data_IF_641685883630
#
_entry.id   IF_641685883630
#
_cell.length_a   1.000
_cell.length_b   1.000
_cell.length_c   1.000
_cell.angle_alpha   90.00
_cell.angle_beta   90.00
_cell.angle_gamma   90.00
#
_symmetry.space_group_name_H-M   'P 1'
#
loop_
_entity.id
_entity.type
_entity.pdbx_description
1 polymer ?
#
# COMPACT_ATOMS: atom_id res chain seq x y z
N UNK A 1 -6.34 -7.74 -22.23
CA UNK A 1 -5.18 -7.24 -22.75
C UNK A 1 -5.23 -5.83 -22.24
N UNK A 2 -4.43 -5.17 -21.95
CA UNK A 2 -4.42 -3.49 -20.96
C UNK A 2 -4.75 -2.37 -22.11
N UNK A 3 -4.20 -2.82 -23.42
CA UNK A 3 -4.04 -1.67 -24.04
C UNK A 3 -4.84 -0.58 -24.98
N UNK A 4 -5.89 -0.50 -24.41
CA UNK A 4 -7.29 0.02 -24.38
C UNK A 4 -7.54 1.34 -23.56
N UNK A 5 -7.31 1.50 -22.61
CA UNK A 5 -7.87 2.73 -21.11
C UNK A 5 -6.49 3.17 -20.72
N UNK A 6 -5.07 3.39 -21.68
CA UNK A 6 -3.73 3.77 -21.09
C UNK A 6 -2.91 3.06 -20.28
N UNK A 7 -3.52 1.96 -20.08
CA UNK A 7 -2.34 1.41 -19.27
C UNK A 7 -1.09 0.45 -20.10
N UNK A 8 -0.58 0.78 -19.74
CA UNK A 8 1.11 -0.05 -20.62
C UNK A 8 2.43 -0.29 -19.61
N UNK A 9 2.74 -1.41 -20.00
CA UNK A 9 4.19 -2.41 -19.41
C UNK A 9 4.90 -1.24 -19.07
N UNK A 10 5.39 -1.85 -17.82
CA UNK A 10 6.30 -0.56 -17.00
C UNK A 10 7.62 -1.49 -16.40
N UNK A 11 8.50 -0.96 -16.83
CA UNK A 11 9.98 -1.42 -17.08
C UNK A 11 10.25 -3.16 -17.57
N UNK A 12 10.61 -3.91 -16.86
CA UNK A 12 11.43 -5.43 -17.34
C UNK A 12 9.83 -6.17 -17.60
N UNK A 13 9.42 -6.49 -18.79
CA UNK A 13 8.33 -7.45 -19.33
C UNK A 13 8.83 -8.54 -18.90
N UNK A 14 9.03 -8.91 -17.40
CA UNK A 14 9.19 -10.09 -17.05
C UNK A 14 8.55 -10.49 -15.63
N UNK A 15 7.83 -11.59 -15.28
CA UNK A 15 7.25 -12.14 -14.40
C UNK A 15 7.87 -11.57 -12.98
N UNK A 16 9.24 -12.44 -13.18
CA UNK A 16 9.87 -12.56 -11.69
C UNK A 16 10.76 -11.66 -12.02
N UNK A 17 10.69 -10.06 -11.88
CA UNK A 17 11.77 -9.21 -11.66
C UNK A 17 12.55 -8.91 -10.49
N UNK A 18 13.88 -9.44 -10.11
CA UNK A 18 14.08 -8.99 -8.95
C UNK A 18 13.87 -9.05 -7.98
N UNK A 19 13.35 -7.72 -7.55
CA UNK A 19 12.24 -7.88 -6.03
C UNK A 19 11.00 -7.76 -5.88
N UNK A 20 10.53 -8.30 -7.13
CA UNK A 20 8.95 -8.50 -7.08
C UNK A 20 8.19 -9.44 -7.74
N UNK A 21 7.29 -9.72 -7.64
CA UNK A 21 6.67 -10.57 -8.25
C UNK A 21 5.50 -10.16 -9.15
N UNK A 22 5.64 -10.50 -10.67
CA UNK A 22 4.21 -10.06 -11.90
C UNK A 22 4.41 -9.04 -12.80
N UNK A 23 3.87 -9.45 -13.71
CA UNK A 23 3.90 -8.04 -14.82
C UNK A 23 3.59 -6.55 -14.28
N UNK A 24 4.56 -5.68 -14.81
CA UNK A 24 3.90 -4.77 -14.27
C UNK A 24 3.05 -3.66 -15.31
N UNK A 25 1.88 -3.14 -15.24
CA UNK A 25 1.12 -1.81 -15.82
C UNK A 25 1.51 -0.87 -14.74
N UNK A 26 1.54 0.26 -15.88
CA UNK A 26 1.61 1.36 -15.33
C UNK A 26 -0.06 2.52 -16.12
N UNK A 27 -0.75 3.12 -15.99
CA UNK A 27 -2.06 4.23 -16.49
C UNK A 27 -1.20 5.42 -16.62
N UNK A 28 -1.19 6.23 -17.51
CA UNK A 28 -0.56 7.37 -18.01
C UNK A 28 0.92 7.64 -17.86
N UNK A 29 1.54 6.69 -17.63
CA UNK A 29 3.21 6.20 -17.20
C UNK A 29 3.10 7.05 -16.21
N UNK A 30 2.17 7.47 -15.16
CA UNK A 30 2.49 7.55 -13.76
C UNK A 30 2.96 6.36 -12.48
N UNK A 31 3.75 6.71 -11.99
CA UNK A 31 3.99 4.70 -11.02
C UNK A 31 3.38 5.04 -9.88
N UNK A 32 2.64 6.05 -9.30
CA UNK A 32 1.89 6.51 -7.74
C UNK A 32 1.02 4.62 -8.15
N UNK A 33 0.22 4.40 -9.03
CA UNK A 33 -0.69 3.13 -8.84
C UNK A 33 0.42 2.35 -10.39
N UNK A 34 1.07 1.27 -10.07
CA UNK A 34 1.40 0.46 -10.76
C UNK A 34 0.57 -1.14 -10.07
N UNK A 35 -0.29 -1.42 -11.33
CA UNK A 35 -0.79 -3.00 -11.21
C UNK A 35 -0.09 -3.69 -11.56
N UNK A 36 0.32 -5.00 -10.83
CA UNK A 36 0.60 -6.42 -10.95
C UNK A 36 -0.16 -7.53 -11.34
N UNK A 37 -0.10 -8.22 -12.32
CA UNK A 37 -0.61 -9.19 -12.77
C UNK A 37 0.12 -10.34 -13.01
N UNK A 38 -0.58 -11.69 -12.58
CA UNK A 38 0.48 -13.15 -12.81
C UNK A 38 0.60 -13.38 -14.15
N UNK A 39 0.97 -14.48 -14.49
CA UNK A 39 1.74 -15.01 -15.47
C UNK A 39 0.27 -15.70 -16.34
N UNK A 40 -0.88 -15.25 -16.05
CA UNK A 40 -1.83 -15.63 -17.19
C UNK A 40 -2.64 -14.65 -17.11
N UNK A 41 -2.61 -13.15 -16.43
CA UNK A 41 -3.16 -12.20 -16.98
C UNK A 41 -4.03 -11.35 -15.96
N UNK A 42 -4.32 -11.95 -14.79
CA UNK A 42 -5.52 -11.55 -13.75
C UNK A 42 -4.15 -10.42 -12.95
N UNK A 43 -5.12 -9.41 -12.29
CA UNK A 43 -4.45 -8.39 -10.98
C UNK A 43 -4.16 -9.38 -9.65
N UNK A 44 -2.60 -9.54 -9.65
CA UNK A 44 -2.34 -9.98 -8.15
C UNK A 44 -1.87 -8.74 -7.36
N UNK A 45 -1.81 -7.77 -7.19
CA UNK A 45 -1.47 -7.17 -6.89
C UNK A 45 -1.17 -5.67 -7.07
N UNK A 46 -0.42 -4.49 -6.71
CA UNK A 46 -0.11 -2.83 -6.79
C UNK A 46 1.53 -2.63 -6.19
N UNK A 47 1.89 -1.68 -6.92
CA UNK A 47 2.67 -1.18 -6.28
C UNK A 47 2.56 0.33 -6.14
N UNK A 48 2.73 1.35 -4.82
CA UNK A 48 2.95 2.56 -5.24
C UNK A 48 4.42 2.89 -5.15
N UNK A 49 4.40 3.66 -6.18
CA UNK A 49 6.13 3.96 -6.76
C UNK A 49 6.05 5.43 -6.55
N UNK A 50 7.36 5.89 -6.11
CA UNK A 50 7.69 7.24 -5.76
C UNK A 50 9.19 7.65 -6.41
N UNK A 51 9.08 8.40 -6.82
CA UNK A 51 10.08 8.48 -7.91
C UNK A 51 11.29 9.47 -6.81
N UNK A 52 12.73 9.11 -6.92
CA UNK A 52 13.52 9.63 -5.67
C UNK A 52 13.40 11.25 -6.49
N UNK A 53 13.44 11.84 -7.28
CA UNK A 53 13.55 12.88 -7.91
C UNK A 53 12.47 14.08 -7.31
N UNK A 54 11.37 12.98 -6.56
CA UNK A 54 10.23 14.10 -6.18
C UNK A 54 10.26 14.30 -4.42
N UNK A 55 11.23 13.35 -3.86
CA UNK A 55 11.54 13.72 -2.96
C UNK A 55 12.28 14.27 -2.18
N UNK A 56 12.10 14.71 -0.42
CA UNK A 56 13.58 15.82 0.13
C UNK A 56 15.07 15.13 -0.40
N UNK A 57 16.14 16.09 -0.82
CA UNK A 57 17.11 15.60 -0.57
C UNK A 57 17.78 15.65 0.27
N UNK A 58 17.37 16.02 1.30
CA UNK A 58 18.21 15.30 2.94
C UNK A 58 18.17 14.04 3.30
N UNK A 59 17.22 13.20 2.34
CA UNK A 59 17.23 11.98 2.40
C UNK A 59 16.52 11.13 3.72
N UNK A 60 15.71 12.46 4.17
CA UNK A 60 14.78 12.12 5.65
C UNK A 60 13.49 10.82 5.13
N UNK A 61 13.37 11.09 3.68
CA UNK A 61 12.04 9.91 3.34
C UNK A 61 12.97 9.16 1.82
N UNK A 62 12.60 7.88 2.30
CA UNK A 62 12.16 7.00 2.98
C UNK A 62 13.27 6.84 4.57
N UNK A 63 12.99 6.96 5.17
CA UNK A 63 13.51 6.81 6.63
C UNK A 63 14.71 5.81 6.79
N UNK A 64 15.88 5.39 7.14
CA UNK A 64 16.92 4.86 7.08
C UNK A 64 16.31 3.35 8.35
N UNK A 65 15.16 4.09 9.26
CA UNK A 65 14.83 3.09 10.43
C UNK A 65 13.62 2.09 9.32
N UNK A 66 13.09 2.49 8.39
CA UNK A 66 11.93 1.66 8.45
C UNK A 66 12.02 1.73 6.98
N UNK A 67 13.32 0.99 6.34
CA UNK A 67 13.54 0.81 5.00
C UNK A 67 14.22 -0.53 5.53
N UNK A 68 13.52 -1.85 5.18
CA UNK A 68 11.58 -1.92 4.51
C UNK A 68 10.56 -1.32 5.65
N UNK A 69 9.36 -1.18 4.74
CA UNK A 69 9.04 -1.74 3.64
C UNK A 69 9.50 -1.22 2.30
N UNK A 70 9.97 0.20 2.31
CA UNK A 70 10.75 0.66 1.00
C UNK A 70 11.58 -0.08 -0.09
N UNK A 71 11.19 -0.44 -1.16
CA UNK A 71 11.93 -1.27 -1.80
C UNK A 71 12.50 -0.76 -2.97
N UNK A 72 13.88 -0.68 -3.17
CA UNK A 72 14.40 0.29 -4.44
C UNK A 72 14.35 -0.61 -5.94
N UNK A 73 13.89 0.43 -6.93
CA UNK A 73 13.36 -0.08 -8.27
C UNK A 73 14.68 0.94 -8.85
N UNK A 74 15.97 -0.04 -8.95
CA UNK A 74 16.66 1.14 -9.26
C UNK A 74 16.85 1.13 -11.04
N UNK A 75 15.91 0.45 -11.46
CA UNK A 75 16.04 0.51 -13.29
C UNK A 75 14.84 1.80 -13.14
N UNK A 76 14.36 2.45 -12.54
CA UNK A 76 13.18 3.47 -12.51
C UNK A 76 13.88 4.33 -11.86
N UNK A 77 14.57 4.15 -10.80
CA UNK A 77 15.31 5.25 -10.11
C UNK A 77 14.09 5.98 -8.77
N UNK A 78 13.33 4.97 -8.70
CA UNK A 78 12.28 5.04 -7.43
C UNK A 78 12.57 3.78 -6.50
N UNK A 79 11.64 4.42 -5.15
CA UNK A 79 11.47 4.05 -4.28
C UNK A 79 9.92 3.15 -4.42
N UNK A 80 9.32 1.62 -3.99
CA UNK A 80 8.58 0.84 -3.70
C UNK A 80 7.58 0.53 -2.49
N UNK A 81 6.60 0.60 -2.64
CA UNK A 81 5.38 -0.03 -1.56
C UNK A 81 5.08 -1.10 -2.09
N UNK A 82 4.68 -2.12 -2.13
CA UNK A 82 4.16 -3.37 -2.44
C UNK A 82 3.09 -3.99 -1.60
N UNK A 83 2.11 -4.42 -2.41
CA UNK A 83 0.93 -5.31 -1.72
C UNK A 83 0.43 -5.95 -2.90
N UNK A 84 0.11 -7.02 -2.61
CA UNK A 84 0.08 -8.86 -3.19
C UNK A 84 -1.69 -9.22 -2.79
N UNK A 85 -2.44 -9.20 -3.54
CA UNK A 85 -3.70 -9.53 -3.29
C UNK A 85 -3.76 -11.24 -3.70
N UNK A 86 -2.83 -12.12 -3.99
CA UNK A 86 -2.67 -13.67 -3.71
C UNK A 86 -1.10 -13.62 -3.00
N UNK A 87 -0.90 -15.02 -3.08
CA UNK A 87 0.45 -15.36 -2.78
C UNK A 87 1.58 -15.26 -3.33
N UNK A 88 2.37 -14.20 -2.95
CA UNK A 88 3.76 -14.08 -4.48
C UNK A 88 4.29 -14.81 -4.56
N UNK A 89 4.37 -16.12 -4.44
CA UNK A 89 4.85 -17.22 -4.65
C UNK A 89 3.69 -17.60 -5.92
N UNK A 90 2.66 -18.25 -6.19
CA UNK A 90 1.70 -18.37 -6.75
C UNK A 90 1.76 -17.30 -8.44
N UNK A 91 2.27 -16.02 -7.92
CA UNK A 91 2.02 -14.50 -8.88
C UNK A 91 2.78 -15.48 -10.12
N UNK A 92 3.81 -15.97 -10.49
CA UNK A 92 4.64 -16.11 -11.68
C UNK A 92 4.90 -17.76 -11.61
N UNK A 93 4.62 -18.34 -10.77
CA UNK A 93 4.74 -20.05 -10.77
C UNK A 93 3.34 -20.43 -11.91
N UNK A 94 2.18 -20.63 -10.84
CA UNK A 94 1.61 -21.31 -11.59
C UNK A 94 0.45 -19.69 -11.93
N UNK A 95 0.08 -19.30 -11.50
CA UNK A 95 -0.83 -18.08 -11.59
C UNK A 95 -2.18 -18.21 -11.06
N UNK A 96 -3.02 -17.54 -11.53
CA UNK A 96 -4.72 -17.81 -10.93
C UNK A 96 -5.20 -18.84 -12.40
N UNK A 97 -6.23 -19.28 -12.43
CA UNK A 97 -7.27 -19.46 -13.49
C UNK A 97 -8.41 -18.39 -13.59
N UNK A 98 -8.66 -18.91 -15.00
CA UNK A 98 -10.41 -17.64 -14.91
C UNK A 98 -11.28 -18.06 -13.89
N UNK A 99 -11.06 -19.55 -13.72
CA UNK A 99 -12.23 -20.09 -12.96
C UNK A 99 -12.04 -19.68 -11.01
N UNK A 100 -10.80 -19.50 -10.80
CA UNK A 100 -10.58 -18.92 -9.43
C UNK A 100 -10.70 -17.42 -9.72
N UNK A 101 -10.31 -16.88 -10.76
CA UNK A 101 -10.66 -15.12 -10.48
C UNK A 101 -12.00 -14.77 -10.66
N UNK A 102 -13.18 -15.74 -11.50
CA UNK A 102 -14.47 -15.28 -10.83
C UNK A 102 -15.06 -15.82 -9.51
N UNK A 103 -14.70 -16.71 -9.05
CA UNK A 103 -14.65 -16.82 -7.46
C UNK A 103 -14.56 -15.73 -6.69
N UNK A 104 -13.03 -15.68 -6.91
CA UNK A 104 -12.28 -15.15 -5.81
C UNK A 104 -11.78 -13.37 -5.95
N UNK A 105 -12.40 -12.81 -7.66
CA UNK A 105 -12.25 -11.07 -7.96
C UNK A 105 -10.64 -10.82 -7.77
N UNK A 106 -10.51 -10.26 -8.03
CA UNK A 106 -9.08 -9.54 -7.24
C UNK A 106 -8.22 -10.28 -6.60
N UNK A 107 -8.48 -11.04 -5.58
CA UNK A 107 -7.71 -11.75 -4.72
C UNK A 107 -8.35 -11.97 -3.32
N UNK A 108 -7.84 -12.91 -2.43
CA UNK A 108 -8.47 -13.52 -1.27
C UNK A 108 -7.65 -12.81 -0.22
N UNK A 109 -6.42 -12.58 -0.12
CA UNK A 109 -5.79 -12.27 0.77
C UNK A 109 -5.07 -10.70 0.74
N UNK A 110 -4.34 -10.28 1.99
CA UNK A 110 -3.69 -9.02 1.82
C UNK A 110 -2.30 -9.28 2.26
N UNK A 111 -0.83 -9.24 1.48
CA UNK A 111 0.16 -9.11 1.75
C UNK A 111 0.69 -7.70 1.36
N UNK A 112 1.56 -7.28 2.54
CA UNK A 112 2.48 -6.08 2.33
C UNK A 112 4.11 -6.89 2.12
N UNK A 113 4.87 -6.24 1.15
CA UNK A 113 6.50 -6.58 1.23
C UNK A 113 7.29 -5.95 2.18
N UNK A 114 7.66 -6.56 2.87
CA UNK A 114 8.21 -5.93 3.99
C UNK A 114 9.55 -6.36 3.95
N UNK A 115 10.52 -6.49 2.52
CA UNK A 115 12.02 -6.60 2.15
C UNK A 115 12.32 -6.96 0.95
N UNK A 116 13.73 -7.72 0.78
CA UNK A 116 14.16 -7.60 -0.83
C UNK A 116 13.05 -9.10 -1.46
N UNK A 117 13.40 -9.87 -0.36
CA UNK A 117 12.86 -11.27 -1.17
C UNK A 117 11.28 -10.99 -1.50
N UNK A 118 10.24 -11.43 -2.40
CA UNK A 118 8.81 -10.79 -2.22
C UNK A 118 8.01 -11.84 -2.17
N UNK A 119 8.24 -13.00 -1.68
CA UNK A 119 7.85 -14.32 -1.34
C UNK A 119 8.27 -14.76 0.11
N UNK A 120 9.15 -14.35 0.61
CA UNK A 120 9.69 -14.78 2.01
C UNK A 120 9.31 -13.52 3.10
N UNK A 121 10.19 -12.31 2.40
CA UNK A 121 9.80 -10.98 3.14
C UNK A 121 8.25 -10.17 3.04
N UNK A 122 7.27 -11.14 3.59
CA UNK A 122 6.32 -10.32 3.74
C UNK A 122 5.65 -10.39 4.99
N UNK A 123 4.43 -9.16 5.33
CA UNK A 123 3.03 -9.53 6.03
C UNK A 123 2.18 -9.78 5.81
N UNK A 124 1.40 -10.80 5.85
CA UNK A 124 0.00 -10.92 5.64
C UNK A 124 -0.92 -9.98 6.40
N UNK A 125 -1.60 -9.40 6.30
CA UNK A 125 -2.72 -8.64 6.85
C UNK A 125 -4.19 -9.33 7.26
N UNK A 126 -4.04 -9.62 8.43
CA UNK A 126 -5.48 -10.50 8.71
C UNK A 126 -6.87 -9.68 8.40
N UNK A 127 -7.65 -10.47 7.70
CA UNK A 127 -8.93 -10.67 7.18
C UNK A 127 -9.91 -9.91 7.85
N UNK A 128 -9.93 -10.66 9.34
CA UNK A 128 -10.59 -10.10 10.62
C UNK A 128 -9.89 -8.97 11.63
N UNK A 129 -10.83 -8.40 12.12
CA UNK A 129 -10.19 -7.51 12.85
C UNK A 129 -10.01 -7.97 14.06
N UNK A 130 -10.42 -8.87 14.74
CA UNK A 130 -10.34 -9.54 15.68
C UNK A 130 -8.72 -10.19 16.21
N UNK A 131 -8.39 -10.97 14.96
CA UNK A 131 -7.22 -11.02 14.44
C UNK A 131 -5.94 -10.30 14.47
N UNK A 132 -5.76 -9.26 14.79
CA UNK A 132 -4.68 -7.52 14.82
C UNK A 132 -4.84 -7.95 16.81
N UNK A 133 -5.83 -8.13 17.48
CA UNK A 133 -5.56 -8.38 18.89
C UNK A 133 -3.88 -9.26 19.25
N UNK A 134 -3.09 -8.44 20.16
CA UNK A 134 -1.92 -8.84 20.27
C UNK A 134 -0.85 -8.94 19.22
N UNK A 135 -1.00 -7.68 18.04
CA UNK A 135 -0.21 -7.56 17.22
C UNK A 135 0.26 -6.55 17.36
N UNK A 136 1.26 -6.11 16.31
CA UNK A 136 2.16 -4.72 16.89
C UNK A 136 1.19 -3.74 15.98
N UNK A 137 -0.37 -4.15 14.99
CA UNK A 137 -1.28 -3.31 14.95
C UNK A 137 -1.69 -2.14 16.37
N UNK A 138 -2.00 -0.97 16.04
CA UNK A 138 -2.18 -0.06 17.48
C UNK A 138 -3.58 0.07 16.60
N UNK A 139 -3.96 0.13 17.53
CA UNK A 139 -6.09 0.29 17.11
C UNK A 139 -5.84 2.52 16.96
N UNK A 140 -6.11 2.92 15.99
CA UNK A 140 -6.55 3.97 15.86
C UNK A 140 -7.97 4.04 15.91
N UNK A 141 -8.62 5.39 15.22
CA UNK A 141 -10.10 6.04 15.00
C UNK A 141 -11.01 5.14 14.50
N UNK A 142 -11.88 5.11 14.60
CA UNK A 142 -13.35 4.92 13.74
C UNK A 142 -13.52 6.05 13.37
N UNK A 143 -13.62 6.47 11.67
CA UNK A 143 -13.63 7.13 11.15
C UNK A 143 -15.14 7.14 10.22
N UNK A 144 -16.09 7.79 10.55
CA UNK A 144 -17.50 7.90 9.85
C UNK A 144 -17.17 7.84 8.53
N UNK A 145 -17.82 6.70 7.51
CA UNK A 145 -17.72 7.00 5.82
C UNK A 145 -16.39 6.11 5.36
N UNK A 146 -15.22 5.92 6.78
CA UNK A 146 -13.91 5.30 6.29
C UNK A 146 -14.14 3.74 6.94
N UNK A 147 -14.17 3.92 8.35
CA UNK A 147 -14.11 2.14 9.02
C UNK A 147 -12.79 2.42 10.24
N UNK A 148 -13.38 1.18 10.94
CA UNK A 148 -11.71 1.38 11.86
C UNK A 148 -10.16 1.49 11.50
N UNK A 149 -9.62 2.59 11.36
CA UNK A 149 -8.15 2.34 11.25
C UNK A 149 -7.57 1.81 11.93
N UNK A 150 -5.93 0.98 11.55
CA UNK A 150 -5.23 0.51 12.19
C UNK A 150 -3.86 0.71 11.57
N UNK A 151 -2.68 0.94 12.41
CA UNK A 151 -1.57 1.94 12.46
C UNK A 151 -0.71 0.94 13.03
N UNK A 152 0.65 -0.01 11.88
CA UNK A 152 1.59 -0.67 12.22
C UNK A 152 2.37 0.55 13.47
N UNK A 153 2.78 -0.26 14.79
CA UNK A 153 3.59 0.10 15.93
C UNK A 153 3.71 1.19 16.07
N UNK A 154 2.41 2.29 16.11
CA UNK A 154 2.08 3.56 16.87
C UNK A 154 2.13 4.01 18.10
N UNK A 155 3.06 4.98 18.21
CA UNK A 155 3.19 4.86 19.45
C UNK A 155 2.98 6.71 19.99
N UNK A 156 2.70 7.52 20.92
CA UNK A 156 2.68 9.03 20.98
C UNK A 156 4.03 9.33 21.02
N UNK A 157 5.24 8.61 21.58
CA UNK A 157 6.71 9.20 22.09
C UNK A 157 7.89 8.41 20.97
N UNK A 158 6.83 8.10 19.62
CA UNK A 158 7.97 7.38 18.81
C UNK A 158 8.60 8.48 17.92
N UNK A 159 9.62 7.81 17.47
CA UNK A 159 10.26 8.94 16.76
C UNK A 159 9.52 8.63 15.03
N UNK A 160 9.79 10.01 14.75
CA UNK A 160 8.83 10.36 13.30
C UNK A 160 9.44 9.61 12.25
N UNK A 161 11.05 8.93 12.44
CA UNK A 161 11.54 8.14 11.29
C UNK A 161 11.16 7.00 11.48
N UNK A 162 10.37 6.50 12.78
CA UNK A 162 10.22 5.13 12.78
C UNK A 162 8.59 4.51 12.09
N UNK A 163 8.00 6.09 11.49
CA UNK A 163 6.53 6.25 11.69
C UNK A 163 6.19 5.21 9.97
N UNK A 164 5.95 4.26 10.68
CA UNK A 164 5.47 3.17 9.51
C UNK A 164 4.46 3.20 8.24
N UNK A 165 4.84 3.42 7.07
CA UNK A 165 3.74 4.17 6.01
C UNK A 165 2.30 3.41 5.92
N UNK A 166 2.55 1.96 6.44
CA UNK A 166 1.24 1.05 5.87
C UNK A 166 0.28 1.67 6.94
N UNK A 167 -0.86 1.67 6.60
CA UNK A 167 -2.17 1.35 7.46
C UNK A 167 -3.25 0.42 6.83
N UNK A 168 -4.22 -0.02 7.70
CA UNK A 168 -5.08 -0.77 7.05
C UNK A 168 -6.08 -0.25 7.61
N UNK A 169 -7.90 -0.64 7.50
CA UNK A 169 -8.50 -0.27 7.50
C UNK A 169 -10.38 -1.49 7.66
N UNK A 170 -10.96 -1.45 8.86
CA UNK A 170 -12.29 -2.70 8.68
C UNK A 170 -13.28 -1.77 8.85
N UNK A 171 -14.17 -2.47 8.48
CA UNK A 171 -15.91 -2.05 8.35
C UNK A 171 -16.44 -3.84 8.46
N UNK A 172 -17.04 -3.32 10.09
CA UNK A 172 -17.90 -4.60 9.80
C UNK A 172 -16.84 -5.85 10.63
N UNK A 173 -15.93 -5.53 11.12
CA UNK A 173 -15.00 -6.32 11.37
C UNK A 173 -13.86 -6.83 10.19
N UNK A 174 -14.32 -6.52 9.10
CA UNK A 174 -13.50 -7.08 8.02
C UNK A 174 -12.93 -6.08 7.41
N UNK A 175 -11.61 -6.95 7.11
CA UNK A 175 -10.32 -5.53 6.20
C UNK A 175 -11.63 -5.30 5.07
N UNK A 176 -10.96 -3.99 4.52
CA UNK A 176 -12.28 -3.11 3.18
C UNK A 176 -10.88 -2.62 3.17
N UNK A 177 -9.85 -1.93 3.68
CA UNK A 177 -9.13 -0.53 3.23
C UNK A 177 -7.59 -1.16 3.61
N UNK A 178 -6.71 -0.80 3.03
CA UNK A 178 -5.63 -0.10 3.33
C UNK A 178 -4.82 0.77 2.39
N UNK A 179 -3.93 1.25 2.78
CA UNK A 179 -2.84 2.31 2.03
C UNK A 179 -1.60 3.14 2.37
N UNK A 180 -1.15 3.83 2.09
CA UNK A 180 0.21 4.60 2.19
C UNK A 180 0.00 5.96 2.68
N UNK A 181 0.55 6.28 3.66
CA UNK A 181 1.10 7.79 4.11
C UNK A 181 2.22 7.91 3.97
N UNK A 182 2.63 8.71 3.28
CA UNK A 182 4.20 9.49 2.54
C UNK A 182 4.20 10.75 3.29
N UNK A 183 5.15 10.66 4.31
CA UNK A 183 5.45 12.50 4.95
C UNK A 183 6.00 13.38 4.03
N UNK A 184 5.78 13.07 2.73
CA UNK A 184 5.84 14.52 1.90
C UNK A 184 5.06 14.42 0.92
N UNK A 185 5.25 15.63 -0.43
CA UNK A 185 4.27 16.03 -1.18
C UNK A 185 4.55 15.14 -2.36
N UNK A 186 3.87 14.12 -3.20
CA UNK A 186 4.24 13.68 -4.16
C UNK A 186 3.15 13.79 -5.49
N UNK A 187 4.09 13.70 -6.67
CA UNK A 187 3.02 14.89 -7.76
C UNK A 187 2.49 14.07 -8.45
N UNK A 188 1.40 13.46 -8.37
CA UNK A 188 0.47 12.76 -8.72
C UNK A 188 -0.94 13.06 -8.65
N UNK A 189 -2.05 13.14 -9.41
CA UNK A 189 -3.55 13.15 -8.98
C UNK A 189 -4.01 12.38 -8.50
N UNK A 190 -3.29 10.86 -8.26
CA UNK A 190 -3.62 9.40 -7.91
C UNK A 190 -3.08 9.90 -5.97
N UNK A 191 -2.43 10.25 -5.66
CA UNK A 191 -2.39 10.92 -4.26
C UNK A 191 -3.63 11.92 -3.66
N UNK A 192 -3.96 12.12 -2.41
CA UNK A 192 -4.90 12.88 -1.71
C UNK A 192 -3.36 13.56 -0.70
N UNK A 193 -3.99 14.84 -1.23
CA UNK A 193 -2.95 15.91 -0.26
C UNK A 193 -3.27 16.44 0.87
N UNK A 194 -3.71 15.35 2.27
CA UNK A 194 -4.49 16.11 2.90
C UNK A 194 -3.75 17.09 4.01
N UNK A 195 -3.99 18.40 4.70
CA UNK A 195 -3.38 18.67 5.69
C UNK A 195 -2.95 18.00 6.80
N UNK A 196 -1.97 18.50 7.62
CA UNK A 196 -2.03 17.84 8.72
C UNK A 196 -2.66 16.97 9.47
N UNK A 197 -3.82 18.22 9.32
CA UNK A 197 -4.97 17.43 10.66
C UNK A 197 -5.67 16.79 10.10
N UNK A 198 -5.99 16.51 8.98
CA UNK A 198 -6.56 15.00 8.72
C UNK A 198 -5.61 13.82 8.17
N UNK A 199 -4.26 14.08 8.63
CA UNK A 199 -3.44 13.17 8.96
C UNK A 199 -3.58 12.14 10.44
N UNK A 200 -3.61 13.15 11.66
CA UNK A 200 -3.87 12.95 12.53
C UNK A 200 -5.16 12.28 12.90
N UNK A 201 -6.42 12.97 12.56
CA UNK A 201 -7.80 12.84 12.54
C UNK A 201 -7.77 10.88 13.18
N UNK A 202 -7.36 10.47 11.96
CA UNK A 202 -7.49 8.75 12.41
C UNK A 202 -6.69 8.00 13.45
N UNK A 203 -5.54 8.87 14.14
CA UNK A 203 -4.61 8.21 14.71
C UNK A 203 -5.18 8.53 16.49
N UNK A 204 -4.83 7.53 16.89
CA UNK A 204 -5.11 6.94 18.35
C UNK A 204 -4.37 6.42 18.90
N UNK A 205 -3.10 6.41 19.42
CA UNK A 205 -3.03 8.10 20.00
C UNK A 205 -2.26 8.62 18.88
N UNK A 206 -2.19 9.59 19.22
CA UNK A 206 -1.09 10.83 17.90
C UNK A 206 0.01 11.35 18.20
N UNK A 207 0.91 10.74 17.26
CA UNK A 207 2.77 11.28 17.90
C UNK A 207 2.79 12.51 17.90
N UNK A 208 3.87 12.56 19.23
CA UNK A 208 3.78 14.42 19.28
C UNK A 208 4.76 14.71 18.07
N UNK A 209 5.53 13.76 17.21
CA UNK A 209 6.48 14.24 16.40
C UNK A 209 5.73 14.64 14.68
N UNK A 210 4.90 14.56 14.63
CA UNK A 210 3.95 14.83 13.55
C UNK A 210 3.98 16.10 12.40
N UNK A 211 3.99 16.85 13.70
CA UNK A 211 3.94 18.54 13.41
C UNK A 211 5.17 18.96 12.46
N UNK A 212 6.37 18.13 12.68
CA UNK A 212 7.37 18.97 11.99
C UNK A 212 7.72 17.76 10.83
N UNK A 213 7.39 16.80 10.81
CA UNK A 213 7.46 15.91 9.77
C UNK A 213 6.69 15.65 8.50
N UNK A 214 5.39 16.39 8.65
CA UNK A 214 4.47 15.61 7.64
C UNK A 214 3.82 17.20 7.20
N UNK A 215 4.56 18.39 6.90
CA UNK A 215 4.02 19.42 6.20
C UNK A 215 3.02 19.45 5.61
N UNK A 216 3.41 18.67 4.38
CA UNK A 216 2.30 18.70 2.99
C UNK A 216 2.36 17.11 2.64
N UNK A 217 1.53 16.16 3.43
CA UNK A 217 1.55 14.92 2.93
C UNK A 217 0.76 14.27 1.67
N UNK A 218 1.30 13.17 0.99
CA UNK A 218 0.80 12.29 0.08
C UNK A 218 -0.12 11.33 1.04
N UNK A 219 -0.93 10.97 0.88
CA UNK A 219 -1.87 9.34 0.76
C UNK A 219 -2.18 8.59 -0.20
N UNK A 220 -2.57 7.74 -0.36
CA UNK A 220 -3.47 7.06 -0.71
C UNK A 220 -4.28 5.58 -0.27
N UNK A 221 -5.30 6.03 -0.68
CA UNK A 221 -6.11 4.42 -0.36
C UNK A 221 -6.62 3.62 -1.08
N UNK A 222 -6.50 2.50 -0.52
CA UNK A 222 -6.68 1.30 -1.76
C UNK A 222 -8.19 0.56 -1.10
N UNK A 223 -9.23 0.54 -1.60
CA UNK A 223 -10.24 -0.09 -0.96
C UNK A 223 -10.67 -1.52 -1.66
N UNK A 224 -10.78 -2.26 -1.11
CA UNK A 224 -11.07 -3.39 -1.45
C UNK A 224 -12.72 -4.07 -1.64
N UNK A 225 -13.55 -3.12 -1.67
CA UNK A 225 -14.85 -3.53 -1.74
C UNK A 225 -15.75 -3.01 -2.97
N UNK A 226 -16.53 -2.99 -3.44
CA UNK A 226 -17.31 -2.92 -4.86
C UNK A 226 -18.49 -1.66 -4.46
N UNK A 227 -18.52 -0.86 -5.28
CA UNK A 227 -19.78 0.24 -4.84
C UNK A 227 -19.15 1.37 -4.43
N UNK A 228 -18.76 2.29 -4.70
CA UNK A 228 -18.47 4.00 -4.36
C UNK A 228 -19.85 4.68 -4.10
N UNK A 229 -20.12 5.13 -2.79
CA UNK A 229 -19.09 5.67 -1.75
C UNK A 229 -19.31 4.77 -0.35
N UNK A 230 -18.30 4.90 0.49
CA UNK A 230 -17.78 4.27 1.69
C UNK A 230 -18.85 4.91 3.14
N UNK A 231 -19.84 5.74 2.52
CA UNK A 231 -20.71 6.34 3.61
C UNK A 231 -21.09 5.58 4.67
N UNK A 232 -21.81 4.03 3.96
CA UNK A 232 -21.83 3.08 4.94
C UNK A 232 -20.71 2.58 5.31
N UNK A 233 -19.20 2.59 5.36
CA UNK A 233 -18.33 2.41 6.39
C UNK A 233 -18.71 2.88 7.82
N UNK A 234 -18.55 1.79 9.14
CA UNK A 234 -18.96 2.34 10.24
C UNK A 234 -17.85 1.29 10.98
N UNK A 235 -17.48 1.30 12.46
CA UNK A 235 -17.50 0.86 13.24
C UNK A 235 -18.37 0.73 13.98
#
# INVERSE_FOLDING_TARGET
MAGHEGWTPFGLNECTAGTWRGFRYVKDNDPAVTLLFDKNGYIAGLQMGVLKSELPSNGSIPPEQITPPWIEDTDKDMWLLTAYFIPPDDICSDGRTEAEYQEEGTGTDLYIQTGPDPTSDIMAIPLQQADLEGSEWTEGKCVWGMGKHYWWNLRVDMDCHEFYPVFVMYNGGKLDTFGWNIGTYLNSPRYEHPGIDRVKYPLDPVPTCLDDHFQTPSRIHVYLTSGYPPFTNHC
#
